data_IF_464393906262
#
_entry.id   IF_464393906262
#
_cell.length_a   1.000
_cell.length_b   1.000
_cell.length_c   1.000
_cell.angle_alpha   90.00
_cell.angle_beta   90.00
_cell.angle_gamma   90.00
#
_symmetry.space_group_name_H-M   'P 1'
#
loop_
_entity.id
_entity.type
_entity.pdbx_description
1 polymer ?
#
# COMPACT_ATOMS: atom_id res chain seq x y z
N UNK A 1 7.43 7.08 2.78
CA UNK A 1 7.58 8.70 3.11
C UNK A 1 9.04 9.16 2.54
N UNK A 2 10.31 8.34 3.36
CA UNK A 2 11.71 9.50 2.94
C UNK A 2 12.45 9.06 1.35
N UNK A 3 11.90 7.91 0.90
CA UNK A 3 12.04 7.58 -0.62
C UNK A 3 11.24 8.26 -1.52
N UNK A 4 10.37 8.99 -1.01
CA UNK A 4 9.43 9.68 -2.38
C UNK A 4 9.84 10.96 -2.11
N UNK A 5 10.24 11.39 -0.98
CA UNK A 5 10.86 13.24 -0.54
C UNK A 5 11.96 12.98 -1.22
N UNK A 6 12.94 12.32 -0.68
CA UNK A 6 14.95 12.36 -1.06
C UNK A 6 15.06 11.95 -2.16
N UNK A 7 14.47 11.07 -3.30
CA UNK A 7 14.46 10.39 -4.24
C UNK A 7 16.32 9.78 -5.15
N UNK A 8 16.52 8.99 -3.83
CA UNK A 8 17.72 8.72 -4.13
C UNK A 8 18.08 7.99 -5.32
N UNK A 9 18.97 7.24 -5.93
CA UNK A 9 19.07 6.85 -6.99
C UNK A 9 18.20 5.50 -7.13
N UNK A 10 17.56 5.26 -8.08
CA UNK A 10 16.50 4.13 -8.03
C UNK A 10 15.85 3.88 -7.23
N UNK A 11 15.13 4.88 -6.31
CA UNK A 11 13.98 5.24 -5.34
C UNK A 11 12.84 4.47 -5.77
N UNK A 12 12.01 4.78 -6.83
CA UNK A 12 10.82 4.19 -7.25
C UNK A 12 10.88 2.71 -7.15
N UNK A 13 12.35 1.74 -7.86
CA UNK A 13 12.70 0.61 -7.85
C UNK A 13 12.38 0.11 -6.05
N UNK A 14 13.14 0.68 -5.22
CA UNK A 14 12.56 0.24 -3.72
C UNK A 14 11.16 0.55 -3.10
N UNK A 15 10.70 1.68 -4.05
CA UNK A 15 9.65 1.62 -3.19
C UNK A 15 8.70 0.63 -3.54
N UNK A 16 8.60 0.37 -4.98
CA UNK A 16 8.21 -0.62 -5.33
C UNK A 16 8.35 -2.20 -4.75
N UNK A 17 9.44 -2.41 -4.28
CA UNK A 17 10.13 -3.72 -3.71
C UNK A 17 9.17 -3.53 -1.97
N UNK A 18 9.20 -2.54 -1.29
CA UNK A 18 8.88 -2.53 -0.11
C UNK A 18 7.42 -2.74 -0.25
N UNK A 19 6.81 -2.12 -0.87
CA UNK A 19 5.62 -2.38 -1.11
C UNK A 19 4.93 -3.43 -1.56
N UNK A 20 5.52 -4.33 -2.46
CA UNK A 20 5.57 -5.58 -2.29
C UNK A 20 5.88 -6.41 -1.57
N UNK A 21 6.72 -6.45 -0.79
CA UNK A 21 7.34 -7.16 0.45
C UNK A 21 5.88 -7.09 1.51
N UNK A 22 5.39 -5.83 1.83
CA UNK A 22 4.35 -5.62 2.47
C UNK A 22 2.84 -5.89 2.34
N UNK A 23 2.55 -6.25 0.82
CA UNK A 23 2.12 -7.02 0.42
C UNK A 23 1.74 -8.42 0.84
N UNK A 24 2.84 -8.78 0.42
CA UNK A 24 3.24 -10.39 0.85
C UNK A 24 3.23 -10.67 2.50
N UNK A 25 3.60 -9.40 3.17
CA UNK A 25 3.59 -9.71 4.20
C UNK A 25 2.51 -9.59 5.58
N UNK A 26 1.43 -8.79 4.85
CA UNK A 26 0.08 -8.51 4.98
C UNK A 26 -0.65 -9.50 4.60
N UNK A 27 -0.63 -9.85 3.43
CA UNK A 27 -1.51 -11.35 2.82
C UNK A 27 -1.11 -12.55 3.67
N UNK A 28 0.07 -13.19 4.01
CA UNK A 28 0.43 -14.03 4.71
C UNK A 28 -0.10 -14.05 5.91
N UNK A 29 0.78 -12.74 7.11
CA UNK A 29 0.64 -12.86 8.22
C UNK A 29 -0.63 -11.91 8.89
N UNK A 30 -2.00 -11.70 8.39
CA UNK A 30 -2.98 -10.85 8.49
C UNK A 30 -3.80 -11.57 8.37
N UNK A 31 -4.09 -11.85 7.08
CA UNK A 31 -5.20 -12.30 6.20
C UNK A 31 -5.18 -14.02 6.39
N UNK A 32 -4.39 -14.72 5.69
CA UNK A 32 -4.18 -16.00 5.94
C UNK A 32 -4.09 -16.71 6.84
N UNK A 33 -3.08 -15.84 8.11
CA UNK A 33 -2.95 -16.27 9.54
C UNK A 33 -3.64 -16.22 10.48
N UNK A 34 -4.65 -15.12 10.97
CA UNK A 34 -5.38 -14.36 11.51
C UNK A 34 -6.88 -14.33 11.32
N UNK A 35 -6.92 -13.98 10.25
CA UNK A 35 -8.30 -13.21 9.73
C UNK A 35 -9.52 -14.46 9.15
N UNK A 36 -8.23 -15.00 8.25
CA UNK A 36 -8.70 -16.51 7.63
C UNK A 36 -9.60 -17.84 8.58
N UNK A 37 -9.09 -17.20 9.71
CA UNK A 37 -9.39 -18.73 11.19
C UNK A 37 -10.54 -17.86 11.51
N UNK A 38 -11.39 -16.50 11.06
CA UNK A 38 -12.33 -16.10 11.83
C UNK A 38 -13.73 -16.00 10.43
N UNK A 39 -12.97 -15.34 9.30
CA UNK A 39 -13.74 -15.39 8.33
C UNK A 39 -13.32 -16.51 7.23
N UNK A 40 -13.76 -17.26 6.91
CA UNK A 40 -13.31 -18.60 5.76
C UNK A 40 -12.97 -17.57 4.14
N UNK A 41 -14.12 -16.77 4.26
CA UNK A 41 -14.25 -15.92 3.21
C UNK A 41 -12.52 -14.49 2.58
N UNK A 42 -12.27 -14.51 3.69
CA UNK A 42 -10.29 -14.18 3.37
C UNK A 42 -9.68 -14.85 2.93
N UNK A 43 -10.03 -16.13 3.39
CA UNK A 43 -8.75 -16.84 2.61
C UNK A 43 -8.96 -17.40 0.78
N UNK A 44 -10.00 -16.48 0.02
CA UNK A 44 -10.42 -16.33 -1.00
C UNK A 44 -9.78 -14.94 -1.57
N UNK A 45 -9.52 -14.44 -0.56
CA UNK A 45 -9.26 -12.71 -0.90
C UNK A 45 -7.53 -12.22 -0.57
N UNK A 46 -6.93 -13.32 0.67
CA UNK A 46 -5.63 -13.12 0.24
C UNK A 46 -4.59 -13.69 -0.17
N UNK A 47 -4.79 -14.68 -1.19
CA UNK A 47 -3.95 -14.93 -2.78
C UNK A 47 -4.23 -13.40 -3.16
N UNK A 48 -4.93 -12.65 -2.96
CA UNK A 48 -5.07 -11.08 -4.39
C UNK A 48 -4.25 -10.11 -3.85
N UNK A 49 -3.57 -10.07 -2.60
CA UNK A 49 -2.34 -9.21 -1.36
C UNK A 49 -1.46 -10.01 -2.47
N UNK A 50 -1.02 -11.46 -2.57
CA UNK A 50 -0.11 -11.84 -3.10
C UNK A 50 0.53 -11.47 -4.52
N UNK A 51 -1.15 -11.70 -5.01
CA UNK A 51 -0.96 -11.09 -6.48
C UNK A 51 -0.36 -9.58 -6.99
N UNK A 52 -0.66 -8.97 -6.07
CA UNK A 52 -0.75 -7.45 -5.84
C UNK A 52 0.76 -7.44 -5.76
N UNK A 53 1.29 -8.21 -4.53
CA UNK A 53 2.60 -8.06 -4.19
C UNK A 53 3.78 -8.85 -5.75
N UNK A 54 3.13 -9.78 -6.37
CA UNK A 54 3.89 -9.97 -7.68
C UNK A 54 3.91 -8.53 -8.88
N UNK A 55 2.59 -8.47 -8.66
CA UNK A 55 2.20 -7.36 -9.59
C UNK A 55 3.10 -5.80 -9.34
N UNK A 56 3.19 -5.30 -8.01
CA UNK A 56 4.33 -4.52 -7.76
C UNK A 56 5.65 -4.59 -7.62
N UNK A 57 6.06 -6.07 -7.67
CA UNK A 57 7.58 -6.22 -7.33
C UNK A 57 8.19 -6.31 -9.32
N UNK A 58 7.12 -7.08 -9.93
CA UNK A 58 7.48 -7.20 -11.66
C UNK A 58 6.82 -6.03 -12.15
N UNK A 59 5.71 -5.36 -12.20
CA UNK A 59 5.20 -4.87 -12.55
C UNK A 59 5.63 -2.77 -12.57
N UNK A 60 6.06 -2.74 -11.62
CA UNK A 60 6.72 -1.80 -10.77
C UNK A 60 8.25 -1.59 -10.87
N UNK A 61 8.57 -2.99 -10.58
CA UNK A 61 10.07 -2.70 -10.80
C UNK A 61 10.74 -2.72 -12.28
N UNK A 62 9.75 -3.47 -13.36
CA UNK A 62 10.33 -3.92 -14.62
C UNK A 62 11.00 -2.67 -15.43
N UNK A 63 9.94 -1.51 -14.96
CA UNK A 63 10.07 -0.60 -15.66
C UNK A 63 11.16 0.57 -15.39
N UNK A 64 11.71 0.44 -14.78
CA UNK A 64 13.01 0.95 -13.96
C UNK A 64 12.44 1.70 -12.45
N UNK A 65 11.24 1.27 -11.81
CA UNK A 65 10.75 1.50 -11.06
C UNK A 65 9.68 2.67 -11.17
N UNK A 66 8.73 2.88 -9.78
CA UNK A 66 8.48 4.15 -9.71
C UNK A 66 8.74 5.53 -10.01
N UNK A 67 8.25 6.36 -10.92
CA UNK A 67 8.96 7.58 -11.02
C UNK A 67 8.11 8.77 -10.43
N UNK A 68 8.61 9.66 -9.38
CA UNK A 68 8.18 10.78 -8.90
C UNK A 68 8.33 12.42 -9.40
N UNK A 69 8.38 12.64 -11.16
CA UNK A 69 8.78 13.54 -11.21
C UNK A 69 8.07 14.82 -10.77
N UNK A 70 6.71 14.55 -11.43
CA UNK A 70 5.49 15.06 -11.51
C UNK A 70 5.36 15.98 -10.34
N UNK A 71 4.75 17.46 -10.53
CA UNK A 71 4.06 18.01 -9.54
C UNK A 71 2.36 18.35 -9.75
N UNK A 72 1.79 17.62 -10.17
CA UNK A 72 0.60 18.25 -10.44
C UNK A 72 -0.35 17.94 -9.41
N UNK A 73 -1.68 18.14 -9.68
CA UNK A 73 -2.49 17.64 -8.82
C UNK A 73 -2.99 16.02 -8.45
N UNK A 74 -2.91 15.48 -9.12
CA UNK A 74 -2.87 13.68 -8.76
C UNK A 74 -1.58 13.42 -7.96
N UNK A 75 -0.60 13.98 -8.01
CA UNK A 75 0.87 13.78 -7.05
C UNK A 75 0.50 14.26 -5.62
N UNK A 76 0.05 15.68 -5.67
CA UNK A 76 -0.34 16.50 -4.27
C UNK A 76 -1.78 15.12 -3.67
N UNK A 77 -2.80 15.15 -4.35
CA UNK A 77 -3.92 14.14 -4.00
C UNK A 77 -3.48 12.70 -3.52
N UNK A 78 -2.27 12.29 -3.93
CA UNK A 78 -1.68 11.03 -3.94
C UNK A 78 -0.78 11.04 -2.42
N UNK A 79 -0.13 12.29 -2.12
CA UNK A 79 0.68 12.82 -1.24
C UNK A 79 -0.18 12.77 -0.05
N UNK A 80 -1.40 13.52 -0.09
CA UNK A 80 -2.46 13.57 0.94
C UNK A 80 -2.76 12.04 1.49
N UNK A 81 -3.17 11.26 0.48
CA UNK A 81 -4.00 9.86 0.50
C UNK A 81 -2.99 8.81 1.27
N UNK A 82 -1.62 9.30 1.08
CA UNK A 82 -0.28 8.23 1.46
C UNK A 82 -0.38 8.93 2.69
N UNK A 83 -0.27 10.14 3.49
CA UNK A 83 -0.42 10.82 4.40
C UNK A 83 -1.26 10.42 5.04
N UNK A 84 -2.68 10.15 4.97
CA UNK A 84 -3.96 9.72 5.58
C UNK A 84 -3.56 8.46 6.10
N UNK A 85 -3.34 7.42 5.29
CA UNK A 85 -3.09 6.21 5.75
C UNK A 85 -2.24 5.88 6.24
N UNK A 86 -1.10 6.88 6.53
CA UNK A 86 0.25 5.86 7.53
C UNK A 86 -0.05 7.07 8.87
N UNK A 87 -0.54 8.48 8.57
CA UNK A 87 -0.96 8.80 10.19
C UNK A 87 -2.18 9.18 10.87
N UNK A 88 -3.33 9.34 9.47
CA UNK A 88 -4.41 9.18 10.22
C UNK A 88 -5.20 8.35 10.31
N UNK A 89 -4.84 7.08 9.90
CA UNK A 89 -5.38 5.90 9.89
C UNK A 89 -5.27 4.98 11.25
N UNK A 90 -3.84 5.50 11.89
CA UNK A 90 -3.80 4.36 13.36
C UNK A 90 -4.17 5.52 14.01
N UNK A 91 -4.73 6.71 14.07
CA UNK A 91 -5.41 7.69 14.66
C UNK A 91 -7.18 7.92 14.93
N UNK A 92 -7.50 6.60 14.20
CA UNK A 92 -8.74 6.39 14.27
C UNK A 92 -9.62 5.69 15.36
N UNK A 93 -8.71 4.84 16.10
CA UNK A 93 -9.24 4.11 16.74
C UNK A 93 -10.06 4.73 18.07
N UNK A 94 -9.26 5.85 18.85
CA UNK A 94 -9.84 6.48 20.07
C UNK A 94 -11.44 7.48 19.21
N UNK A 95 -11.55 7.61 18.14
CA UNK A 95 -12.62 8.57 17.51
C UNK A 95 -13.90 7.74 17.67
N UNK A 96 -13.54 5.72 17.72
CA UNK A 96 -14.18 5.34 17.67
C UNK A 96 -14.57 4.56 18.95
N UNK A 97 -14.21 4.69 20.14
CA UNK A 97 -14.08 4.51 21.22
C UNK A 97 -13.86 3.17 21.45
N UNK A 98 -12.18 2.84 20.37
CA UNK A 98 -11.44 1.55 20.48
C UNK A 98 -10.26 1.98 21.85
N UNK A 99 -9.63 1.06 22.08
CA UNK A 99 -8.28 1.46 22.42
C UNK A 99 -7.06 1.48 21.68
N UNK A 100 -6.07 2.20 22.05
CA UNK A 100 -5.09 2.12 20.85
C UNK A 100 -3.86 1.26 20.92
N UNK A 101 -4.38 -0.25 21.28
CA UNK A 101 -4.28 -1.05 21.12
C UNK A 101 -4.49 -1.87 19.61
N UNK A 102 -6.15 -1.45 19.22
CA UNK A 102 -6.83 -1.80 17.94
C UNK A 102 -5.89 -0.80 17.06
N UNK A 103 -5.42 -0.44 17.33
CA UNK A 103 -4.36 0.55 16.03
C UNK A 103 -3.86 -0.08 14.96
N UNK A 104 -4.29 -0.05 13.33
CA UNK A 104 -4.06 -0.68 12.58
C UNK A 104 -2.75 0.34 11.96
N UNK A 105 -2.08 -0.56 11.16
CA UNK A 105 -0.99 0.35 10.74
C UNK A 105 -0.10 0.29 9.52
N UNK A 106 0.32 0.77 8.75
CA UNK A 106 0.93 0.58 7.33
C UNK A 106 1.89 -0.60 7.40
N UNK A 107 1.77 -1.62 6.28
CA UNK A 107 2.52 -2.70 6.59
C UNK A 107 2.11 -4.00 7.11
N UNK A 108 1.45 -3.49 8.16
CA UNK A 108 0.51 -5.05 9.21
C UNK A 108 -0.76 -4.96 9.06
N UNK A 109 -1.40 -4.16 8.61
CA UNK A 109 -2.93 -4.08 8.42
C UNK A 109 -3.13 -4.09 6.92
N UNK A 110 -4.33 -4.52 6.36
CA UNK A 110 -4.33 -4.64 5.10
C UNK A 110 -5.18 -3.06 4.40
N UNK A 111 -6.21 -2.58 5.66
CA UNK A 111 -6.70 -0.87 5.53
C UNK A 111 -5.49 -0.24 4.88
N UNK A 112 -5.01 0.23 5.68
CA UNK A 112 -4.01 1.32 5.99
C UNK A 112 -2.64 1.19 5.12
N UNK A 113 -2.39 0.04 4.45
CA UNK A 113 -1.57 -0.70 3.71
C UNK A 113 -2.17 -0.28 2.03
N UNK A 114 -3.43 -0.81 1.79
CA UNK A 114 -4.01 -0.35 0.72
C UNK A 114 -4.21 0.78 0.31
N UNK A 115 -4.78 1.55 1.56
CA UNK A 115 -5.15 2.98 1.33
C UNK A 115 -3.31 3.60 0.69
N UNK A 116 -2.65 3.69 1.94
CA UNK A 116 -1.23 4.24 1.74
C UNK A 116 -0.46 3.84 0.14
N UNK A 117 -0.80 2.51 -0.35
CA UNK A 117 -0.24 2.45 -1.61
C UNK A 117 -1.27 3.04 -2.88
N UNK A 118 -2.29 3.26 -2.75
CA UNK A 118 -2.84 4.01 -3.70
C UNK A 118 -2.20 5.25 -3.31
N UNK A 119 -2.05 5.92 -2.62
CA UNK A 119 -1.61 7.45 -2.42
C UNK A 119 0.08 7.21 -3.19
N UNK A 120 0.48 6.20 -3.07
CA UNK A 120 2.03 6.13 -3.57
C UNK A 120 1.44 5.69 -5.21
N UNK A 121 1.01 5.20 -5.63
CA UNK A 121 0.48 5.01 -7.22
C UNK A 121 0.08 6.13 -7.64
N UNK A 122 -0.69 6.87 -7.17
CA UNK A 122 -1.76 7.90 -7.62
C UNK A 122 -0.22 9.40 -7.39
N UNK A 123 0.61 9.51 -6.96
CA UNK A 123 1.93 10.53 -7.00
C UNK A 123 2.68 9.64 -7.45
N UNK A 124 2.70 8.58 -8.26
CA UNK A 124 4.23 8.62 -9.19
C UNK A 124 3.23 8.95 -10.96
N UNK A 125 4.60 9.31 -11.51
CA UNK A 125 4.60 10.32 -12.47
C UNK A 125 4.82 9.16 -13.50
N UNK A 126 4.62 9.24 -14.98
CA UNK A 126 4.78 7.92 -15.94
C UNK A 126 3.41 7.06 -15.89
N UNK A 127 2.36 7.25 -15.15
CA UNK A 127 1.50 6.43 -15.35
C UNK A 127 1.61 4.99 -15.27
N UNK A 128 2.06 5.00 -13.50
CA UNK A 128 1.62 3.52 -13.54
C UNK A 128 0.93 2.19 -13.84
N UNK A 129 0.99 1.44 -14.25
CA UNK A 129 0.02 0.14 -14.82
C UNK A 129 -0.96 0.21 -14.19
N UNK A 130 -2.45 0.62 -15.04
CA UNK A 130 -3.65 0.41 -14.15
C UNK A 130 -3.77 -0.45 -12.99
N UNK A 131 -3.16 -1.70 -13.36
CA UNK A 131 -3.56 -2.81 -13.13
C UNK A 131 -2.72 -3.10 -11.42
N UNK A 132 -1.68 -2.22 -11.21
CA UNK A 132 -1.12 -1.51 -9.97
C UNK A 132 -2.43 -1.36 -9.05
N UNK A 133 -3.52 -0.57 -9.49
CA UNK A 133 -4.81 0.18 -8.67
C UNK A 133 -5.84 -1.14 -8.24
N UNK A 134 -5.45 -2.05 -9.02
CA UNK A 134 -6.83 -2.83 -9.33
C UNK A 134 -7.01 -3.64 -7.48
N UNK A 135 -6.13 -4.10 -7.42
CA UNK A 135 -6.35 -4.65 -5.83
C UNK A 135 -6.30 -3.77 -4.69
N UNK A 136 -5.34 -2.62 -4.99
CA UNK A 136 -5.94 -1.65 -3.54
C UNK A 136 -7.38 -1.13 -3.18
N UNK A 137 -8.03 -1.20 -4.60
CA UNK A 137 -9.21 -0.07 -5.01
C UNK A 137 -10.56 -1.19 -4.57
N UNK A 138 -9.91 -2.45 -5.03
CA UNK A 138 -11.15 -3.76 -4.68
C UNK A 138 -11.34 -3.91 -3.54
N UNK A 139 -9.90 -3.85 -2.36
CA UNK A 139 -9.91 -3.54 -1.34
C UNK A 139 -10.91 -2.83 -0.47
#
# INVERSE_FOLDING_TARGET
>A
VLLVLRRPPRHGLWIALVLAALFAFVGWSFLSSRYAVINWAIAYVAPAFGLQALLLAFGGAARGGLAFEQRDIAARLGLLIMAAGLVVYPLLPPLFRRPWTSAEVFGIAPDPTAITTLGVLLAASGGPVPLLFAIPLLW
#
